data_IF_405265504047
#
_entry.id   IF_405265504047
#
_cell.length_a   1.000
_cell.length_b   1.000
_cell.length_c   1.000
_cell.angle_alpha   90.00
_cell.angle_beta   90.00
_cell.angle_gamma   90.00
#
_symmetry.space_group_name_H-M   'P 1'
#
loop_
_entity.id
_entity.type
_entity.pdbx_description
1 polymer ?
#
# COMPACT_ATOMS: atom_id res chain seq x y z
N UNK A 1 -36.13 -23.37 -17.71
CA UNK A 1 -36.34 -21.74 -17.69
C UNK A 1 -34.35 -21.51 -17.86
N UNK A 2 -34.68 -20.68 -18.11
CA UNK A 2 -32.92 -19.89 -18.92
C UNK A 2 -32.76 -18.94 -17.67
N UNK A 3 -31.81 -19.12 -17.08
CA UNK A 3 -31.66 -17.91 -15.96
C UNK A 3 -30.32 -17.55 -16.87
N UNK A 4 -30.65 -16.21 -17.60
CA UNK A 4 -29.83 -15.29 -18.10
C UNK A 4 -28.43 -14.98 -16.70
N UNK A 5 -27.75 -15.85 -16.77
CA UNK A 5 -26.84 -15.90 -15.76
C UNK A 5 -25.82 -14.07 -16.36
N UNK A 6 -25.75 -13.25 -15.00
CA UNK A 6 -24.94 -11.86 -15.91
C UNK A 6 -23.48 -12.36 -15.26
N UNK A 7 -22.77 -12.67 -16.75
CA UNK A 7 -21.71 -13.38 -16.83
C UNK A 7 -20.91 -12.42 -16.07
N UNK A 8 -20.14 -13.78 -14.68
CA UNK A 8 -18.85 -13.32 -13.82
C UNK A 8 -18.12 -11.81 -14.78
N UNK A 9 -17.66 -11.76 -15.89
CA UNK A 9 -17.14 -11.31 -16.44
C UNK A 9 -17.43 -10.03 -16.40
N UNK A 10 -18.83 -9.53 -16.66
CA UNK A 10 -19.34 -8.51 -16.51
C UNK A 10 -18.99 -7.44 -15.67
N UNK A 11 -19.49 -8.05 -14.67
CA UNK A 11 -19.15 -7.63 -13.03
C UNK A 11 -17.45 -7.54 -12.78
N UNK A 12 -16.29 -7.85 -13.18
CA UNK A 12 -14.87 -8.21 -13.47
C UNK A 12 -14.59 -6.81 -14.41
N UNK A 13 -15.14 -6.95 -14.94
CA UNK A 13 -14.57 -5.34 -16.13
C UNK A 13 -15.56 -4.19 -15.11
N UNK A 14 -16.53 -4.32 -14.96
CA UNK A 14 -17.05 -2.95 -14.44
C UNK A 14 -16.40 -2.84 -13.48
N UNK A 15 -15.88 -3.83 -12.39
CA UNK A 15 -14.96 -3.50 -11.38
C UNK A 15 -13.78 -2.43 -11.80
N UNK A 16 -12.91 -3.38 -12.75
CA UNK A 16 -11.79 -2.45 -13.52
C UNK A 16 -12.60 -1.14 -13.87
N UNK A 17 -13.14 -1.02 -14.71
CA UNK A 17 -13.40 0.20 -15.09
C UNK A 17 -13.60 1.15 -13.75
N UNK A 18 -14.38 1.21 -12.91
CA UNK A 18 -14.66 1.71 -12.04
C UNK A 18 -12.75 1.75 -10.58
N UNK A 19 -11.90 0.66 -11.09
CA UNK A 19 -10.52 0.93 -10.50
C UNK A 19 -9.95 1.77 -11.32
N UNK A 20 -10.19 1.72 -12.77
CA UNK A 20 -9.26 2.56 -13.45
C UNK A 20 -9.85 4.31 -13.97
N UNK A 21 -11.27 4.39 -13.54
CA UNK A 21 -11.68 5.40 -13.10
C UNK A 21 -11.02 6.53 -11.75
N UNK A 22 -11.30 5.25 -10.73
CA UNK A 22 -10.64 5.90 -9.38
C UNK A 22 -9.36 6.20 -9.45
N UNK A 23 -8.22 5.15 -10.37
CA UNK A 23 -6.89 5.58 -10.45
C UNK A 23 -6.50 6.92 -11.42
N UNK A 24 -7.13 7.11 -12.25
CA UNK A 24 -7.23 7.68 -13.39
C UNK A 24 -7.95 9.69 -12.88
N UNK A 25 -8.46 9.45 -11.89
CA UNK A 25 -8.95 10.57 -11.42
C UNK A 25 -8.68 11.17 -9.85
N UNK A 26 -7.23 10.30 -9.78
CA UNK A 26 -6.85 11.14 -8.71
C UNK A 26 -6.46 11.81 -8.71
N UNK A 27 -6.34 13.46 -8.14
CA UNK A 27 -6.35 14.72 -8.03
C UNK A 27 -4.93 14.42 -8.93
N UNK A 28 -4.33 14.90 -9.92
CA UNK A 28 -3.36 15.61 -10.47
C UNK A 28 -3.44 16.97 -9.20
N UNK A 29 -2.56 16.48 -8.39
CA UNK A 29 -1.85 18.21 -7.05
C UNK A 29 -0.76 18.72 -7.81
N UNK A 30 -1.63 19.67 -8.35
CA UNK A 30 -0.62 20.55 -9.37
C UNK A 30 0.51 21.03 -7.67
N UNK A 31 1.84 20.82 -8.36
CA UNK A 31 2.53 20.73 -7.04
C UNK A 31 2.92 22.69 -6.91
N UNK A 32 1.94 22.93 -6.12
CA UNK A 32 1.92 24.45 -5.76
C UNK A 32 3.57 24.86 -5.68
N UNK A 33 3.61 25.50 -6.29
CA UNK A 33 5.58 25.89 -6.16
C UNK A 33 5.71 26.35 -4.78
N UNK A 34 5.73 25.53 -3.42
CA UNK A 34 6.11 26.08 -2.16
C UNK A 34 7.53 26.75 -2.39
N UNK A 35 7.78 28.04 -2.27
CA UNK A 35 8.35 29.45 -2.17
C UNK A 35 9.87 28.39 -1.51
N UNK A 36 10.72 28.18 -1.85
CA UNK A 36 11.44 27.32 -1.59
C UNK A 36 11.74 28.16 0.04
N UNK A 37 11.94 27.70 0.88
CA UNK A 37 12.63 27.64 2.29
C UNK A 37 14.01 28.11 2.08
N UNK A 38 15.23 28.59 3.14
CA UNK A 38 16.31 28.78 2.99
C UNK A 38 16.65 27.93 4.15
N UNK A 39 16.17 27.37 4.74
CA UNK A 39 16.45 26.41 5.39
C UNK A 39 16.14 25.18 5.31
N UNK A 40 16.88 24.11 4.92
CA UNK A 40 17.33 22.85 4.27
C UNK A 40 16.29 22.04 5.32
N UNK A 41 16.42 22.18 6.49
CA UNK A 41 14.99 21.39 7.62
C UNK A 41 13.54 21.88 7.52
N UNK A 42 13.78 23.11 7.22
CA UNK A 42 12.27 23.70 6.97
C UNK A 42 12.00 22.91 6.15
N UNK A 43 11.87 23.18 4.62
CA UNK A 43 12.03 22.40 3.64
C UNK A 43 11.59 21.13 3.86
N UNK A 44 12.51 20.19 4.10
CA UNK A 44 12.12 18.54 3.96
C UNK A 44 10.79 18.55 5.48
N UNK A 45 11.18 19.14 6.23
CA UNK A 45 9.77 19.43 7.26
C UNK A 45 8.38 19.18 6.91
N UNK A 46 8.75 20.78 5.74
CA UNK A 46 6.82 20.73 5.38
C UNK A 46 6.90 19.64 4.20
N UNK A 47 7.93 19.35 3.35
CA UNK A 47 7.49 18.24 2.36
C UNK A 47 7.34 17.30 2.92
N UNK A 48 7.28 16.98 4.03
CA UNK A 48 7.28 15.33 4.72
C UNK A 48 5.79 15.84 5.34
N UNK A 49 5.09 16.88 6.15
CA UNK A 49 4.41 17.26 6.57
C UNK A 49 2.66 17.52 5.31
N UNK A 50 3.17 18.07 4.34
CA UNK A 50 2.22 18.37 3.06
C UNK A 50 2.04 16.61 2.12
N UNK A 51 3.21 16.11 2.57
CA UNK A 51 3.14 14.81 1.54
C UNK A 51 2.38 13.68 2.64
N UNK A 52 2.94 13.65 3.69
CA UNK A 52 1.83 12.55 4.32
C UNK A 52 0.73 12.92 5.38
N UNK A 53 0.66 14.11 5.20
CA UNK A 53 -1.22 14.62 5.36
C UNK A 53 -2.07 14.63 3.98
N UNK A 54 -1.90 15.15 3.02
CA UNK A 54 -2.49 15.10 1.61
C UNK A 54 -2.84 14.12 1.24
N UNK A 55 -1.85 12.61 1.09
CA UNK A 55 -1.57 12.13 0.30
C UNK A 55 -2.12 10.28 1.50
N UNK A 56 -2.25 10.54 2.67
CA UNK A 56 -2.84 9.47 3.63
C UNK A 56 -4.00 8.97 2.92
N UNK A 57 -5.18 9.56 2.90
CA UNK A 57 -6.13 8.56 2.44
C UNK A 57 -6.36 8.00 1.52
N UNK A 58 -5.35 8.89 0.06
CA UNK A 58 -5.15 8.05 -1.35
C UNK A 58 -4.26 6.63 -0.88
N UNK A 59 -3.44 6.75 -0.43
CA UNK A 59 -2.84 5.81 -0.10
C UNK A 59 -3.68 4.55 0.75
N UNK A 60 -4.16 5.14 1.93
CA UNK A 60 -5.13 3.63 1.96
C UNK A 60 -6.57 3.58 1.44
N UNK A 61 -6.88 4.17 0.35
CA UNK A 61 -7.97 4.13 -0.61
C UNK A 61 -7.84 2.84 -1.56
N UNK A 62 -6.02 3.28 -1.99
CA UNK A 62 -5.74 2.02 -3.08
C UNK A 62 -5.61 0.47 -2.15
N UNK A 63 -4.75 0.61 -1.04
CA UNK A 63 -4.67 -0.63 0.13
C UNK A 63 -6.20 -1.23 -0.36
N UNK A 64 -6.80 -0.33 0.07
CA UNK A 64 -8.41 -1.06 0.30
C UNK A 64 -9.23 -1.68 -0.72
N UNK A 65 -8.95 -0.77 -2.23
CA UNK A 65 -9.88 -1.40 -3.35
C UNK A 65 -8.91 -2.52 -3.54
N UNK A 66 -7.42 -2.81 -3.82
CA UNK A 66 -6.88 -3.83 -3.97
C UNK A 66 -6.94 -5.10 -2.57
N UNK A 67 -7.27 -4.50 -1.74
CA UNK A 67 -7.89 -6.00 -1.07
C UNK A 67 -9.19 -6.33 -0.93
N UNK A 68 -9.63 -5.26 -1.60
CA UNK A 68 -11.74 -5.62 -1.51
C UNK A 68 -11.23 -6.94 -3.15
N UNK A 69 -10.76 -6.22 -4.14
CA UNK A 69 -10.74 -7.45 -4.99
C UNK A 69 -10.12 -8.25 -4.59
N UNK A 70 -9.00 -8.43 -4.08
CA UNK A 70 -8.42 -9.99 -4.13
C UNK A 70 -9.25 -10.77 -3.18
N UNK A 71 -9.65 -10.26 -1.77
CA UNK A 71 -10.75 -11.34 -1.38
C UNK A 71 -12.26 -11.53 -1.88
N UNK A 72 -12.30 -10.63 -3.09
CA UNK A 72 -13.87 -11.13 -3.83
C UNK A 72 -12.90 -12.38 -4.82
N UNK A 73 -11.72 -11.85 -5.71
CA UNK A 73 -10.94 -13.23 -6.22
C UNK A 73 -10.86 -14.42 -5.80
N UNK A 74 -10.61 -14.42 -4.30
CA UNK A 74 -10.27 -15.44 -3.61
C UNK A 74 -11.39 -16.41 -2.88
N UNK A 75 -12.27 -15.31 -2.70
CA UNK A 75 -13.59 -15.96 -1.93
C UNK A 75 -14.29 -16.75 -3.36
N UNK A 76 -14.35 -15.84 -4.31
CA UNK A 76 -14.68 -16.42 -5.57
C UNK A 76 -14.27 -17.72 -5.99
N UNK A 77 -12.92 -18.00 -6.13
CA UNK A 77 -11.72 -19.19 -6.19
C UNK A 77 -12.55 -20.14 -5.66
N UNK A 78 -12.63 -19.77 -3.90
CA UNK A 78 -12.96 -20.85 -3.04
C UNK A 78 -14.42 -21.48 -2.95
N UNK A 79 -15.15 -20.35 -3.49
CA UNK A 79 -16.83 -20.78 -3.85
C UNK A 79 -16.76 -22.17 -4.93
N UNK A 80 -16.28 -21.46 -6.30
CA UNK A 80 -16.35 -21.84 -7.53
C UNK A 80 -15.38 -22.86 -8.17
N UNK A 81 -14.42 -23.49 -6.99
CA UNK A 81 -13.34 -24.45 -7.38
C UNK A 81 -13.58 -25.23 -8.16
N UNK A 82 -12.98 -25.77 -9.26
CA UNK A 82 -13.41 -27.09 -10.12
C UNK A 82 -12.81 -28.18 -9.03
N UNK A 83 -13.80 -29.16 -8.62
CA UNK A 83 -13.68 -30.45 -8.29
C UNK A 83 -12.67 -31.16 -8.70
N UNK A 84 -11.18 -32.09 -8.51
CA UNK A 84 -10.58 -32.57 -8.64
C UNK A 84 -11.09 -34.41 -9.06
N UNK A 85 -9.93 -34.95 -9.66
CA UNK A 85 -11.19 -36.51 -10.22
C UNK A 85 -11.27 -37.11 -9.17
N UNK A 86 -10.94 -36.73 -7.80
CA UNK A 86 -11.28 -37.56 -6.62
C UNK A 86 -12.71 -37.01 -5.85
N UNK A 87 -13.37 -35.97 -6.44
CA UNK A 87 -14.08 -35.23 -6.10
C UNK A 87 -14.22 -33.88 -4.88
N UNK A 88 -12.64 -34.23 -4.41
CA UNK A 88 -12.13 -33.12 -3.45
C UNK A 88 -11.54 -31.94 -4.43
N UNK A 89 -11.79 -30.95 -3.21
CA UNK A 89 -11.47 -29.48 -3.73
C UNK A 89 -9.87 -29.58 -4.45
N UNK A 90 -9.70 -28.64 -5.62
CA UNK A 90 -7.93 -28.63 -6.30
C UNK A 90 -7.21 -28.13 -5.10
N UNK A 91 -6.37 -28.57 -5.07
CA UNK A 91 -5.65 -28.12 -3.98
C UNK A 91 -4.71 -26.84 -4.24
N UNK A 92 -4.37 -26.40 -5.64
CA UNK A 92 -3.66 -25.44 -6.20
C UNK A 92 -4.86 -24.21 -5.90
N UNK A 93 -6.04 -24.32 -6.24
CA UNK A 93 -7.10 -23.57 -6.24
C UNK A 93 -7.49 -23.33 -5.21
N UNK A 94 -7.61 -24.11 -4.05
CA UNK A 94 -7.71 -23.92 -2.36
C UNK A 94 -6.29 -22.94 -1.88
N UNK A 95 -5.57 -23.35 -2.20
CA UNK A 95 -4.33 -22.47 -1.40
C UNK A 95 -4.34 -21.24 -2.07
N UNK A 96 -4.08 -21.37 -4.07
CA UNK A 96 -3.83 -20.01 -4.25
C UNK A 96 -4.72 -19.16 -3.89
N UNK A 97 -6.19 -19.21 -3.52
CA UNK A 97 -7.41 -18.44 -3.05
C UNK A 97 -6.93 -18.12 -1.25
N UNK A 98 -6.45 -19.19 -0.68
CA UNK A 98 -6.05 -18.94 0.85
C UNK A 98 -5.44 -17.73 0.49
N UNK A 99 -4.16 -17.93 0.25
CA UNK A 99 -2.91 -17.41 -0.46
C UNK A 99 -3.62 -15.73 -0.37
N UNK A 100 -4.02 -15.38 -1.78
CA UNK A 100 -4.93 -14.49 -2.09
C UNK A 100 -5.95 -13.62 -1.06
N UNK A 101 -6.75 -14.33 -0.52
CA UNK A 101 -7.49 -13.86 0.93
C UNK A 101 -6.58 -12.79 1.67
N UNK A 102 -5.39 -13.98 2.55
CA UNK A 102 -4.40 -13.49 3.41
C UNK A 102 -3.98 -12.18 3.17
N UNK A 103 -3.46 -12.13 2.14
CA UNK A 103 -2.83 -10.97 1.44
C UNK A 103 -3.51 -10.11 1.10
N UNK A 104 -4.65 -10.00 0.53
CA UNK A 104 -5.64 -9.06 0.67
C UNK A 104 -5.95 -8.36 2.00
N UNK A 105 -6.28 -9.43 2.71
CA UNK A 105 -6.82 -8.72 4.21
C UNK A 105 -5.38 -8.34 4.70
N UNK A 106 -4.25 -8.96 5.05
CA UNK A 106 -2.81 -8.30 5.12
C UNK A 106 -2.67 -6.67 4.62
N UNK A 107 -3.16 -6.27 3.38
CA UNK A 107 -2.72 -5.36 3.00
C UNK A 107 -3.74 -4.16 3.55
N UNK A 108 -5.12 -4.64 3.67
CA UNK A 108 -6.09 -3.91 4.73
C UNK A 108 -5.10 -3.46 5.90
N UNK A 109 -4.32 -4.63 7.06
CA UNK A 109 -4.00 -3.71 7.96
C UNK A 109 -2.94 -2.75 7.38
N UNK A 110 -2.04 -3.45 6.79
CA UNK A 110 -0.94 -2.84 6.08
C UNK A 110 -1.47 -1.46 5.92
N UNK A 111 -2.21 -1.33 5.20
CA UNK A 111 -2.88 0.20 4.52
C UNK A 111 -2.90 1.19 5.90
N UNK A 112 -3.62 0.18 6.79
CA UNK A 112 -4.03 1.25 8.35
C UNK A 112 -2.95 1.94 8.69
N UNK A 113 -1.70 0.50 9.20
CA UNK A 113 -0.87 1.13 9.74
C UNK A 113 -0.17 2.30 8.85
N UNK A 114 -0.14 2.12 7.74
CA UNK A 114 0.57 3.26 7.08
C UNK A 114 0.07 4.80 7.00
N UNK A 115 -1.48 4.50 7.08
CA UNK A 115 -1.80 5.83 7.30
C UNK A 115 -1.86 6.13 8.92
N UNK A 116 -1.79 5.70 9.66
CA UNK A 116 -1.15 6.15 11.15
C UNK A 116 0.00 7.02 10.89
N UNK A 117 0.89 6.01 10.31
CA UNK A 117 2.31 6.41 10.24
C UNK A 117 2.42 8.17 9.73
N UNK A 118 1.75 8.42 8.97
CA UNK A 118 1.34 9.31 7.87
C UNK A 118 0.97 10.83 8.83
N UNK A 119 0.06 10.39 9.57
CA UNK A 119 -0.85 11.45 10.27
C UNK A 119 0.29 11.25 11.37
N UNK A 120 0.69 10.72 12.21
CA UNK A 120 2.03 10.63 13.51
C UNK A 120 2.87 11.20 12.51
N UNK A 121 3.49 11.20 11.38
CA UNK A 121 4.73 11.85 10.72
C UNK A 121 4.21 13.37 10.86
N UNK A 122 3.55 13.90 9.89
CA UNK A 122 2.73 14.95 9.87
C UNK A 122 2.41 15.91 10.89
N UNK A 123 1.65 15.28 12.37
CA UNK A 123 1.80 16.13 13.43
C UNK A 123 3.36 16.12 13.84
N UNK A 124 4.10 15.11 13.91
CA UNK A 124 5.79 15.45 14.29
C UNK A 124 5.94 16.76 13.49
N UNK A 125 5.96 16.15 12.48
CA UNK A 125 6.69 17.50 10.88
C UNK A 125 6.27 18.55 11.61
N UNK A 126 4.64 18.93 12.01
CA UNK A 126 4.15 19.90 12.32
C UNK A 126 4.50 20.86 13.48
N UNK A 127 4.93 19.78 14.73
CA UNK A 127 5.45 20.00 15.77
C UNK A 127 6.31 20.51 16.07
N UNK A 128 7.37 20.05 14.76
CA UNK A 128 9.07 20.89 14.76
C UNK A 128 9.26 22.12 14.03
N UNK A 129 8.43 21.85 13.13
CA UNK A 129 7.94 23.03 12.44
C UNK A 129 7.41 24.89 13.34
N UNK A 130 6.82 24.40 14.54
CA UNK A 130 6.35 25.21 15.58
C UNK A 130 7.40 25.59 16.13
N UNK A 131 8.33 24.84 16.57
CA UNK A 131 9.43 25.31 17.77
C UNK A 131 10.59 25.32 17.21
N UNK A 132 11.60 26.42 16.53
CA UNK A 132 12.50 26.22 15.86
C UNK A 132 14.19 25.70 16.84
N UNK A 133 13.71 25.52 18.36
CA UNK A 133 14.67 24.99 19.43
C UNK A 133 14.48 23.40 18.94
N UNK A 134 13.42 23.07 18.77
CA UNK A 134 13.07 21.16 18.72
C UNK A 134 13.28 20.85 17.43
N UNK A 135 13.08 22.02 16.19
CA UNK A 135 13.49 21.69 15.18
C UNK A 135 15.12 21.13 15.29
N UNK A 136 15.70 22.23 15.74
CA UNK A 136 17.44 22.03 15.12
C UNK A 136 18.02 20.83 16.14
N UNK A 137 17.29 20.54 17.63
CA UNK A 137 17.68 19.22 18.57
C UNK A 137 17.27 18.27 17.91
N UNK A 138 15.75 17.96 17.33
CA UNK A 138 15.23 16.56 16.70
C UNK A 138 14.97 16.30 15.44
N UNK A 139 15.20 17.40 14.15
CA UNK A 139 14.88 17.38 12.91
C UNK A 139 15.33 16.28 12.27
N UNK A 140 16.79 16.15 12.52
CA UNK A 140 17.76 14.77 11.66
C UNK A 140 16.77 13.66 12.29
N UNK A 141 17.02 13.52 13.72
CA UNK A 141 16.38 12.11 13.95
C UNK A 141 15.23 12.06 13.84
N UNK A 142 14.09 12.66 13.74
CA UNK A 142 12.98 12.76 12.52
C UNK A 142 12.72 12.26 11.68
N UNK A 143 13.96 12.86 10.52
CA UNK A 143 14.10 12.73 9.09
C UNK A 143 14.47 11.20 8.91
N UNK A 144 15.23 11.03 9.92
CA UNK A 144 16.02 9.38 10.05
C UNK A 144 15.16 8.27 10.37
N UNK A 145 14.35 8.39 11.44
CA UNK A 145 13.60 7.55 11.88
C UNK A 145 12.33 7.25 10.81
N UNK A 146 11.81 8.49 10.29
CA UNK A 146 10.33 8.37 9.13
C UNK A 146 11.14 7.64 8.05
N UNK A 147 12.32 7.29 6.98
CA UNK A 147 12.88 7.27 6.23
C UNK A 147 13.21 6.08 6.82
N UNK A 148 13.37 5.24 8.16
CA UNK A 148 13.20 3.76 8.76
C UNK A 148 11.87 3.33 8.45
N UNK A 149 11.13 3.69 8.76
CA UNK A 149 9.99 3.25 8.88
C UNK A 149 9.71 3.48 7.87
N UNK A 150 9.48 4.48 6.79
CA UNK A 150 8.93 4.38 5.69
C UNK A 150 9.17 3.12 4.53
N UNK A 151 10.88 2.65 4.81
CA UNK A 151 11.88 1.64 4.19
C UNK A 151 10.81 0.28 4.41
N UNK A 152 10.91 0.12 6.03
CA UNK A 152 10.17 -1.00 6.59
C UNK A 152 8.72 -1.43 5.85
N UNK A 153 7.96 -0.22 5.93
CA UNK A 153 6.67 0.02 5.35
C UNK A 153 6.66 -0.33 3.73
N UNK A 154 7.17 0.00 3.19
CA UNK A 154 7.52 -0.10 1.87
C UNK A 154 7.89 -1.38 1.60
N UNK A 155 8.96 -2.32 2.32
CA UNK A 155 9.27 -3.70 2.14
C UNK A 155 7.90 -4.60 2.33
N UNK A 156 7.37 -4.56 3.53
CA UNK A 156 6.17 -5.07 3.49
C UNK A 156 5.02 -5.09 2.94
N UNK A 157 4.62 -3.60 2.31
CA UNK A 157 3.60 -3.87 1.13
C UNK A 157 4.11 -4.43 -0.28
N UNK A 158 5.38 -4.23 0.32
CA UNK A 158 5.69 -5.09 -1.65
C UNK A 158 5.79 -6.44 -1.47
N UNK A 159 6.10 -6.93 -0.06
CA UNK A 159 5.77 -8.56 -0.10
C UNK A 159 4.32 -8.88 -0.43
N UNK A 160 3.97 -8.26 0.56
CA UNK A 160 2.22 -8.66 0.47
C UNK A 160 1.65 -8.45 -0.58
N UNK A 161 1.87 -7.38 -1.58
CA UNK A 161 1.44 -6.94 -2.94
C UNK A 161 1.60 -8.27 -4.37
N UNK A 162 3.30 -8.51 -3.81
CA UNK A 162 3.98 -9.94 -4.73
C UNK A 162 3.32 -10.73 -4.48
N UNK A 163 2.73 -11.55 -2.48
CA UNK A 163 2.14 -12.43 -2.50
C UNK A 163 0.93 -12.72 -3.05
N UNK A 164 -0.08 -11.81 -3.18
CA UNK A 164 -1.08 -11.23 -4.09
C UNK A 164 -1.02 -11.86 -5.46
N UNK A 165 -0.14 -11.49 -6.00
CA UNK A 165 -0.20 -11.26 -7.33
C UNK A 165 0.79 -12.98 -7.50
N UNK A 166 1.14 -13.67 -6.96
CA UNK A 166 1.55 -15.00 -6.93
C UNK A 166 0.14 -15.83 -6.94
N UNK A 167 -0.62 -15.46 -5.76
CA UNK A 167 -1.72 -16.28 -5.63
C UNK A 167 -2.92 -16.18 -6.71
N UNK A 168 -3.05 -14.75 -7.17
CA UNK A 168 -4.12 -14.36 -8.60
C UNK A 168 -3.24 -15.21 -9.68
N UNK A 169 -1.69 -15.18 -10.00
CA UNK A 169 -1.49 -16.04 -10.96
C UNK A 169 -1.99 -17.04 -10.98
N UNK A 170 -1.38 -18.30 -9.84
CA UNK A 170 -1.73 -19.90 -9.53
C UNK A 170 -2.75 -19.44 -9.68
N UNK A 171 -4.49 -19.36 -9.37
CA UNK A 171 -5.26 -18.98 -9.32
C UNK A 171 -5.66 -18.92 -10.92
N UNK A 172 -5.39 -18.08 -11.27
CA UNK A 172 -5.73 -17.68 -12.48
C UNK A 172 -5.62 -18.73 -14.02
N UNK A 173 -4.02 -19.03 -13.85
CA UNK A 173 -3.52 -20.48 -13.99
C UNK A 173 -4.27 -21.75 -14.33
N UNK A 174 -4.54 -22.03 -13.16
CA UNK A 174 -5.51 -23.22 -12.88
C UNK A 174 -6.53 -23.22 -13.56
N UNK A 175 -7.39 -21.97 -13.49
CA UNK A 175 -8.93 -22.24 -13.29
C UNK A 175 -9.19 -21.74 -15.12
N UNK A 176 -7.62 -21.66 -15.89
CA UNK A 176 -7.29 -21.69 -17.13
C UNK A 176 -7.18 -22.98 -18.02
N UNK A 177 -6.55 -23.84 -17.38
CA UNK A 177 -6.59 -25.32 -17.55
C UNK A 177 -7.43 -26.27 -17.37
N UNK A 178 -8.45 -26.02 -16.00
CA UNK A 178 -8.98 -26.86 -15.43
C UNK A 178 -10.49 -26.29 -15.74
N UNK A 179 -11.06 -25.13 -15.59
CA UNK A 179 -12.37 -24.48 -15.87
C UNK A 179 -13.27 -24.50 -16.64
N UNK A 180 -14.51 -24.60 -16.49
CA UNK A 180 -15.34 -24.01 -17.36
C UNK A 180 -15.10 -23.07 -18.32
N UNK A 181 -16.33 -23.21 -19.82
CA UNK A 181 -15.52 -22.27 -20.66
C UNK A 181 -15.50 -20.88 -20.02
N UNK A 182 -16.47 -20.64 -19.14
CA UNK A 182 -16.87 -19.31 -18.78
C UNK A 182 -15.74 -18.89 -17.29
N UNK A 183 -15.10 -20.16 -16.57
CA UNK A 183 -14.07 -19.83 -15.68
C UNK A 183 -12.52 -20.00 -16.52
N UNK A 184 -12.30 -20.23 -17.53
CA UNK A 184 -11.43 -20.31 -18.19
C UNK A 184 -11.13 -18.42 -18.92
N UNK A 185 -11.82 -17.87 -18.95
CA UNK A 185 -12.16 -16.69 -19.51
C UNK A 185 -11.22 -16.31 -18.26
N UNK A 186 -11.61 -16.02 -17.08
CA UNK A 186 -11.57 -15.12 -15.67
C UNK A 186 -10.19 -16.03 -15.50
N UNK A 187 -9.88 -16.75 -15.90
CA UNK A 187 -8.49 -17.24 -15.63
C UNK A 187 -7.36 -16.77 -16.48
N UNK A 188 -7.45 -16.48 -17.82
CA UNK A 188 -6.61 -15.61 -18.57
C UNK A 188 -6.51 -14.41 -17.43
N UNK A 189 -7.69 -14.07 -17.51
CA UNK A 189 -7.73 -12.52 -16.70
C UNK A 189 -6.77 -12.22 -15.68
N UNK A 190 -7.05 -13.26 -14.59
CA UNK A 190 -6.20 -13.36 -13.42
C UNK A 190 -5.61 -13.48 -13.73
N UNK A 191 -4.64 -14.23 -14.69
CA UNK A 191 -3.19 -14.47 -14.85
C UNK A 191 -2.79 -13.32 -15.41
N UNK A 192 -2.88 -12.52 -16.16
CA UNK A 192 -2.38 -11.60 -16.37
C UNK A 192 -2.44 -10.70 -15.45
N UNK A 193 -3.85 -10.52 -14.66
CA UNK A 193 -3.54 -9.35 -13.65
C UNK A 193 -2.58 -10.11 -12.25
N UNK A 194 -2.61 -11.08 -12.21
CA UNK A 194 -1.36 -11.73 -11.00
C UNK A 194 0.13 -11.36 -11.39
N UNK A 195 0.42 -11.83 -12.36
CA UNK A 195 1.77 -11.40 -13.01
C UNK A 195 2.41 -9.80 -13.19
N UNK A 196 0.83 -9.06 -13.44
CA UNK A 196 1.30 -7.27 -13.37
C UNK A 196 1.48 -6.79 -11.77
N UNK A 197 0.60 -7.97 -11.26
CA UNK A 197 0.63 -7.44 -9.93
C UNK A 197 1.89 -8.04 -9.14
N UNK A 198 2.26 -9.04 -9.53
CA UNK A 198 3.55 -9.62 -8.93
C UNK A 198 5.20 -8.46 -9.27
N UNK A 199 5.22 -8.21 -10.75
CA UNK A 199 5.78 -6.91 -11.05
C UNK A 199 5.81 -5.79 -10.24
N UNK A 200 4.40 -5.48 -10.07
CA UNK A 200 4.74 -4.08 -9.21
C UNK A 200 5.14 -4.36 -7.80
N UNK A 201 4.79 -5.76 -7.47
CA UNK A 201 5.17 -5.36 -6.06
C UNK A 201 6.91 -5.76 -6.13
N UNK A 202 7.23 -6.37 -7.23
CA UNK A 202 8.74 -6.61 -6.93
C UNK A 202 9.78 -5.54 -7.25
N UNK A 203 8.97 -4.75 -7.78
CA UNK A 203 9.79 -3.47 -8.57
C UNK A 203 9.89 -2.12 -7.03
N UNK A 204 8.53 -2.94 -6.42
CA UNK A 204 8.55 -1.81 -4.91
C UNK A 204 9.04 -1.97 -3.95
N UNK A 205 10.12 -3.52 -3.92
CA UNK A 205 11.29 -3.72 -3.02
C UNK A 205 12.45 -3.05 -3.03
N UNK A 206 12.72 -2.68 -4.62
CA UNK A 206 14.51 -2.43 -4.18
C UNK A 206 14.30 -0.77 -3.89
N UNK A 207 13.20 -0.12 -4.45
CA UNK A 207 12.71 1.28 -4.51
C UNK A 207 13.07 2.24 -3.40
N UNK A 208 13.63 3.19 -3.43
CA UNK A 208 14.03 3.90 -2.49
C UNK A 208 12.48 4.68 -1.80
N UNK A 209 12.36 4.78 -0.69
CA UNK A 209 11.23 5.70 -0.37
C UNK A 209 11.16 7.29 -0.01
N UNK A 210 10.22 7.72 -0.04
CA UNK A 210 10.50 9.70 -0.56
C UNK A 210 10.73 10.08 0.70
N UNK A 211 10.76 9.48 1.85
CA UNK A 211 10.84 9.96 3.15
C UNK A 211 12.41 10.10 3.22
N UNK A 212 12.69 8.72 2.58
CA UNK A 212 14.50 8.08 2.45
C UNK A 212 15.35 9.50 1.08
N UNK A 213 14.69 9.32 0.11
CA UNK A 213 15.20 10.92 -0.45
C UNK A 213 15.05 11.89 -0.15
N UNK A 214 13.72 12.18 0.58
CA UNK A 214 13.93 13.60 1.69
C UNK A 214 15.72 13.67 2.50
N UNK A 215 15.35 13.09 3.50
CA UNK A 215 16.73 13.22 4.20
C UNK A 215 17.92 12.75 3.29
N UNK A 216 18.27 12.23 2.37
CA UNK A 216 19.29 12.10 1.65
C UNK A 216 19.75 13.86 0.63
N UNK A 217 18.39 13.79 0.43
CA UNK A 217 18.61 15.78 -0.43
C UNK A 217 18.86 16.76 0.93
N UNK A 218 18.44 16.55 2.11
CA UNK A 218 18.62 17.59 3.29
C UNK A 218 19.89 17.41 3.84
N UNK A 219 20.07 15.85 4.37
CA UNK A 219 21.85 15.96 4.18
C UNK A 219 22.76 16.58 3.57
N UNK A 220 22.67 16.14 2.21
CA UNK A 220 23.66 16.83 1.58
C UNK A 220 23.80 17.93 1.08
N UNK A 221 22.16 19.20 1.49
CA UNK A 221 22.06 20.91 1.50
C UNK A 221 22.98 20.86 2.81
N UNK A 222 22.89 19.97 4.01
CA UNK A 222 23.38 20.60 4.64
C UNK A 222 25.28 20.35 4.96
N UNK A 223 25.76 19.35 4.17
CA UNK A 223 26.66 19.00 4.25
C UNK A 223 27.42 18.14 5.10
N UNK A 224 26.32 17.43 5.47
CA UNK A 224 26.52 16.33 6.48
C UNK A 224 26.45 14.92 5.47
N UNK A 225 26.98 14.19 6.19
CA UNK A 225 27.93 12.61 5.71
C UNK A 225 26.38 11.81 6.32
N UNK A 226 25.85 10.33 5.73
CA UNK A 226 25.32 9.79 6.08
C UNK A 226 25.42 8.72 7.33
N UNK A 227 26.64 9.15 7.97
CA UNK A 227 27.06 8.67 9.35
C UNK A 227 27.19 9.09 10.62
N UNK A 228 26.27 10.71 10.39
CA UNK A 228 25.87 11.13 11.92
C UNK A 228 24.63 10.15 12.72
N UNK A 229 25.71 10.20 14.21
CA UNK A 229 24.87 9.49 14.94
C UNK A 229 24.14 10.43 15.59
N UNK A 230 22.55 10.29 16.01
CA UNK A 230 21.75 11.08 16.08
C UNK A 230 21.15 10.58 17.21
N UNK A 231 21.33 11.10 18.03
CA UNK A 231 20.76 10.70 20.16
C UNK A 231 19.04 11.19 19.93
N UNK A 232 18.49 10.24 20.08
CA UNK A 232 17.02 10.66 20.49
C UNK A 232 16.78 11.53 21.64
N UNK A 233 15.73 12.39 20.97
CA UNK A 233 14.61 13.48 22.12
C UNK A 233 13.57 13.22 22.09
N UNK A 234 12.60 12.84 22.94
CA UNK A 234 10.87 12.05 23.38
C UNK A 234 10.43 13.88 22.64
N UNK A 235 9.95 13.31 21.26
CA UNK A 235 8.39 14.05 21.03
C UNK A 235 6.95 14.18 21.61
N UNK A 236 6.44 15.31 21.88
CA UNK A 236 5.28 14.97 22.95
C UNK A 236 4.66 14.28 21.35
N UNK A 237 3.66 13.36 21.82
CA UNK A 237 2.63 12.49 20.96
C UNK A 237 1.40 13.74 21.33
N UNK A 238 0.53 14.16 20.66
CA UNK A 238 -1.26 14.06 21.05
C UNK A 238 -1.80 13.43 20.40
N UNK A 239 -2.35 13.04 21.86
CA UNK A 239 -3.32 11.43 21.80
C UNK A 239 -4.42 11.80 21.43
N UNK A 240 -4.96 12.83 20.92
CA UNK A 240 -6.37 13.28 20.39
C UNK A 240 -7.05 12.85 19.17
N UNK A 241 -6.15 11.65 18.07
CA UNK A 241 -6.37 11.81 16.80
C UNK A 241 -6.78 9.83 16.54
N UNK A 242 -8.32 9.95 16.01
CA UNK A 242 -8.35 8.38 15.83
C UNK A 242 -7.56 8.25 14.70
N UNK A 243 -6.67 6.55 14.70
CA UNK A 243 -6.42 6.10 13.73
C UNK A 243 -6.71 5.07 13.65
N UNK A 244 -6.99 4.95 11.96
CA UNK A 244 -7.57 3.26 11.58
C UNK A 244 -6.73 1.94 11.81
N UNK A 245 -5.50 2.67 11.77
CA UNK A 245 -4.25 1.21 12.02
C UNK A 245 -4.08 0.64 13.81
N UNK A 246 -4.41 1.85 14.72
CA UNK A 246 -4.19 1.68 16.04
C UNK A 246 -5.54 0.67 16.59
N UNK A 247 -6.59 1.50 16.07
CA UNK A 247 -7.81 0.74 15.88
C UNK A 247 -8.14 -0.59 15.58
N UNK A 248 -7.50 -1.07 14.47
CA UNK A 248 -7.34 -1.87 13.99
C UNK A 248 -6.56 -3.05 14.39
N UNK A 249 -5.65 -2.72 15.46
CA UNK A 249 -4.99 -3.20 16.65
C UNK A 249 -5.76 -3.37 18.43
N UNK A 250 -6.68 -2.42 18.25
CA UNK A 250 -7.58 -2.46 19.65
C UNK A 250 -6.51 -1.80 20.56
N UNK A 251 -5.84 -0.66 19.84
CA UNK A 251 -5.59 0.91 20.44
C UNK A 251 -6.30 1.28 20.61
N UNK A 252 -6.90 1.95 21.66
CA UNK A 252 -7.95 3.52 21.65
C UNK A 252 -6.70 4.08 22.49
#
# INVERSE_FOLDING_TARGET
>A
MNQVGNSPAYLTINGLIIFFIMMTQLPTVSAQEVQPSADPMVEALQEIEDADWKHRWTGYGIAWVGSAIGIGMGSWGLYHQPLAKSGTPDPVIFSASLLLVGSATAQIIHGGMRFDERVISAQNARALLADPKAQKSNGLFFLSNRAKKAQSTRFWGGVMTTAQGIGTTLLGARLWQKGVEGQKTAGIAFTVMGVLNTVVGTIHFPGKARSGRVLDRTLKKLGLNKNVSINPTVLPVDHQTWSPGLSAFGRF
#
